data_IF_570249255201
#
_entry.id   IF_570249255201
#
_cell.length_a   1.000
_cell.length_b   1.000
_cell.length_c   1.000
_cell.angle_alpha   90.00
_cell.angle_beta   90.00
_cell.angle_gamma   90.00
#
_symmetry.space_group_name_H-M   'P 1'
#
loop_
_entity.id
_entity.type
_entity.pdbx_description
1 polymer ?
#
# COMPACT_ATOMS: atom_id res chain seq x y z
N UNK A 1 -20.59 -1.19 -31.15
CA UNK A 1 -20.58 -1.75 -29.81
C UNK A 1 -19.04 -2.34 -29.44
N UNK A 2 -17.89 -2.62 -30.42
CA UNK A 2 -16.55 -2.69 -30.52
C UNK A 2 -15.72 -1.03 -29.66
N UNK A 3 -15.79 -0.11 -30.04
CA UNK A 3 -15.48 1.15 -29.65
C UNK A 3 -15.64 1.61 -28.28
N UNK A 4 -16.79 1.57 -27.73
CA UNK A 4 -17.02 1.51 -26.28
C UNK A 4 -16.10 0.40 -25.17
N UNK A 5 -16.73 -0.61 -25.48
CA UNK A 5 -15.53 -1.86 -25.16
C UNK A 5 -14.18 -1.56 -24.77
N UNK A 6 -13.53 -1.26 -26.48
CA UNK A 6 -11.96 -1.16 -25.97
C UNK A 6 -11.27 0.31 -25.75
N UNK A 7 -12.39 1.56 -25.27
CA UNK A 7 -12.04 2.53 -24.66
C UNK A 7 -12.56 2.62 -23.17
N UNK A 8 -12.62 1.42 -23.02
CA UNK A 8 -12.71 0.75 -21.70
C UNK A 8 -11.88 -0.01 -20.89
N UNK A 9 -11.50 -1.14 -21.73
CA UNK A 9 -9.96 -1.38 -21.53
C UNK A 9 -9.18 -1.09 -21.15
N UNK A 10 -8.79 0.51 -22.82
CA UNK A 10 -7.83 0.97 -22.63
C UNK A 10 -7.50 2.08 -21.71
N UNK A 11 -8.33 2.50 -20.49
CA UNK A 11 -8.78 3.16 -19.70
C UNK A 11 -8.50 2.48 -18.69
N UNK A 12 -8.78 1.21 -18.43
CA UNK A 12 -8.83 0.30 -17.05
C UNK A 12 -7.27 0.06 -17.34
N UNK A 13 -6.36 -0.62 -17.96
CA UNK A 13 -5.07 -0.86 -18.37
C UNK A 13 -4.65 0.61 -17.81
N UNK A 14 -4.60 1.46 -18.89
CA UNK A 14 -4.08 2.94 -18.12
C UNK A 14 -4.22 3.26 -16.75
N UNK A 15 -5.91 2.85 -16.00
CA UNK A 15 -5.56 3.09 -14.39
C UNK A 15 -4.47 1.46 -13.65
N UNK A 16 -4.46 0.79 -14.12
CA UNK A 16 -3.22 -0.35 -13.64
C UNK A 16 -2.22 -0.02 -13.30
N UNK A 17 -1.79 0.76 -15.11
CA UNK A 17 -0.72 1.22 -15.07
C UNK A 17 -0.21 2.18 -13.44
N UNK A 18 -1.05 3.37 -13.74
CA UNK A 18 -0.94 4.42 -12.86
C UNK A 18 -0.73 3.72 -10.93
N UNK A 19 -1.68 2.87 -11.21
CA UNK A 19 -1.66 1.88 -9.87
C UNK A 19 -0.41 1.68 -9.32
N UNK A 20 0.04 0.75 -10.41
CA UNK A 20 1.51 0.17 -9.79
C UNK A 20 2.31 0.85 -9.70
N UNK A 21 2.54 2.08 -10.93
CA UNK A 21 4.20 2.94 -10.43
C UNK A 21 3.18 4.07 -8.85
N UNK A 22 1.84 4.21 -8.57
CA UNK A 22 1.98 4.87 -7.13
C UNK A 22 2.34 3.63 -5.99
N UNK A 23 1.43 2.37 -6.16
CA UNK A 23 2.12 1.55 -5.16
C UNK A 23 3.36 1.65 -5.11
N UNK A 24 4.46 1.39 -6.08
CA UNK A 24 5.80 1.46 -6.11
C UNK A 24 6.53 3.05 -5.31
N UNK A 25 5.59 3.79 -5.46
CA UNK A 25 6.47 5.19 -4.85
C UNK A 25 5.88 4.95 -3.11
N UNK A 26 4.46 4.19 -3.07
CA UNK A 26 4.56 3.98 -1.50
C UNK A 26 5.58 3.52 -1.33
N UNK A 27 6.26 1.89 -1.69
CA UNK A 27 6.93 1.80 -1.12
C UNK A 27 8.26 2.36 -0.78
N UNK A 28 8.59 3.71 -1.97
CA UNK A 28 9.65 4.14 -1.70
C UNK A 28 9.47 4.80 -0.75
N UNK A 29 8.52 5.36 -0.51
CA UNK A 29 8.05 6.72 0.96
C UNK A 29 7.88 5.65 2.04
N UNK A 30 7.53 4.31 2.26
CA UNK A 30 7.61 3.63 3.51
C UNK A 30 9.22 3.70 3.58
N UNK A 31 10.33 3.43 2.83
CA UNK A 31 11.45 2.66 3.36
C UNK A 31 12.02 4.01 3.64
N UNK A 32 12.32 5.19 2.58
CA UNK A 32 12.71 6.43 3.28
C UNK A 32 12.02 7.04 4.53
N UNK A 33 10.58 6.84 4.98
CA UNK A 33 10.32 6.92 6.25
C UNK A 33 11.12 6.64 6.99
N UNK A 34 10.95 5.40 7.07
CA UNK A 34 11.65 4.29 8.17
C UNK A 34 13.04 4.61 8.67
N UNK A 35 13.98 4.65 7.57
CA UNK A 35 15.33 4.64 7.48
C UNK A 35 15.46 6.39 7.94
N UNK A 36 14.84 7.51 7.37
CA UNK A 36 14.74 8.87 8.31
C UNK A 36 14.05 8.60 10.15
N UNK A 37 13.19 7.86 10.13
CA UNK A 37 12.36 7.69 11.81
C UNK A 37 13.72 7.19 12.61
N UNK A 38 14.27 6.17 11.84
CA UNK A 38 14.98 4.81 12.73
C UNK A 38 16.53 5.95 12.51
N UNK A 39 17.47 6.26 11.74
CA UNK A 39 18.65 6.83 12.03
C UNK A 39 18.29 8.23 12.35
N UNK A 40 17.54 8.98 12.17
CA UNK A 40 17.28 10.29 13.16
C UNK A 40 16.99 10.29 14.45
N UNK A 41 15.61 10.01 14.28
CA UNK A 41 15.06 10.11 15.43
C UNK A 41 15.22 8.73 16.72
N UNK A 42 15.39 7.48 16.03
CA UNK A 42 16.07 7.07 17.04
C UNK A 42 17.46 7.07 18.05
N UNK A 43 18.32 8.17 16.94
CA UNK A 43 19.46 8.48 17.39
C UNK A 43 19.57 9.58 18.04
N UNK A 44 18.56 10.61 18.51
CA UNK A 44 18.29 11.69 19.24
C UNK A 44 18.76 11.63 21.03
N UNK A 45 19.58 12.62 21.29
CA UNK A 45 20.23 12.44 22.29
C UNK A 45 18.63 12.14 23.56
N UNK A 46 17.42 13.22 23.43
CA UNK A 46 16.27 12.62 24.28
C UNK A 46 15.79 11.66 24.11
N UNK A 47 15.73 10.63 23.02
CA UNK A 47 15.42 9.65 22.76
C UNK A 47 16.13 8.31 23.59
N UNK A 48 17.19 8.45 23.28
CA UNK A 48 18.53 7.68 23.86
C UNK A 48 18.21 7.76 25.25
N UNK A 49 18.34 9.26 26.18
CA UNK A 49 18.06 9.02 27.40
C UNK A 49 17.04 8.65 27.83
N UNK A 50 15.62 8.43 27.35
CA UNK A 50 14.71 8.12 27.55
C UNK A 50 14.36 6.66 27.51
N UNK A 51 15.11 6.06 26.70
CA UNK A 51 15.23 4.36 26.35
C UNK A 51 16.06 3.87 27.69
N UNK A 52 17.48 4.54 27.71
CA UNK A 52 17.85 3.72 29.06
C UNK A 52 17.78 4.11 30.76
N UNK A 53 16.82 4.97 30.71
CA UNK A 53 15.70 5.36 31.68
C UNK A 53 14.95 4.45 31.97
N UNK A 54 13.86 3.90 30.56
CA UNK A 54 12.98 2.87 30.73
C UNK A 54 13.25 1.53 29.89
N UNK A 55 13.17 0.54 30.64
CA UNK A 55 13.92 -1.02 29.44
C UNK A 55 12.46 -1.11 28.44
N UNK A 56 10.96 -1.14 29.07
CA UNK A 56 9.98 -1.16 28.50
C UNK A 56 10.07 -0.07 27.33
N UNK A 57 10.33 1.33 27.48
CA UNK A 57 10.18 1.97 26.68
C UNK A 57 11.47 1.69 25.43
N UNK A 58 12.21 1.03 25.47
CA UNK A 58 13.23 0.67 24.41
C UNK A 58 12.87 -0.09 23.98
N UNK A 59 12.54 -1.11 24.87
CA UNK A 59 11.66 -2.87 23.78
C UNK A 59 10.33 -2.26 22.91
N UNK A 60 10.11 -0.99 23.58
CA UNK A 60 8.83 -0.31 21.82
C UNK A 60 9.70 0.00 20.98
N UNK A 61 10.73 0.59 21.31
CA UNK A 61 10.69 1.86 20.27
C UNK A 61 12.11 0.90 19.23
N UNK A 62 12.47 -0.35 19.77
CA UNK A 62 13.49 -0.88 19.00
C UNK A 62 12.54 -2.18 18.76
N UNK A 63 11.45 -2.38 18.57
CA UNK A 63 10.75 -3.49 18.10
C UNK A 63 10.62 -3.21 16.37
N UNK A 64 11.12 -4.29 15.94
CA UNK A 64 10.47 -4.56 14.42
C UNK A 64 9.26 -4.13 13.84
N UNK A 65 8.40 -4.19 14.96
CA UNK A 65 6.94 -3.81 14.36
C UNK A 65 6.73 -2.89 15.17
N UNK A 66 7.82 -1.78 15.89
CA UNK A 66 7.38 -0.83 16.52
C UNK A 66 6.96 0.31 15.90
N UNK A 67 7.06 1.59 16.37
CA UNK A 67 6.41 3.17 15.96
C UNK A 67 6.58 3.38 14.61
N UNK A 68 8.45 3.36 14.35
CA UNK A 68 8.78 4.00 13.15
C UNK A 68 7.97 2.84 12.22
N UNK A 69 8.58 1.67 12.42
CA UNK A 69 7.88 0.75 10.94
C UNK A 69 6.35 0.85 10.85
N UNK A 70 5.37 1.32 11.70
CA UNK A 70 4.17 1.46 11.67
C UNK A 70 3.63 2.93 11.25
N UNK A 71 4.81 3.99 11.56
CA UNK A 71 4.41 5.32 11.02
C UNK A 71 4.91 5.34 9.65
N UNK A 72 6.06 4.36 9.11
CA UNK A 72 5.97 4.46 7.68
C UNK A 72 5.11 3.56 6.87
N UNK A 73 4.63 2.58 7.79
CA UNK A 73 3.55 1.95 6.77
C UNK A 73 1.91 2.15 6.51
N UNK A 74 1.90 3.41 7.75
CA UNK A 74 0.65 4.54 7.81
C UNK A 74 1.00 5.31 6.71
N UNK A 75 1.84 6.22 6.63
CA UNK A 75 2.20 7.05 6.02
C UNK A 75 2.36 6.58 4.51
N UNK A 76 2.76 5.31 3.89
CA UNK A 76 2.56 4.62 2.92
C UNK A 76 1.44 4.62 1.96
N UNK A 77 0.89 3.96 3.17
CA UNK A 77 -1.18 3.60 2.82
C UNK A 77 -1.61 4.73 2.31
N UNK A 78 -1.41 6.06 3.34
CA UNK A 78 -2.25 7.42 3.01
C UNK A 78 -1.43 8.11 1.82
N UNK A 79 -0.29 7.54 1.32
CA UNK A 79 0.39 8.24 0.75
C UNK A 79 -0.49 7.46 -1.25
N UNK A 80 -0.39 5.89 -0.78
CA UNK A 80 -1.24 5.44 -1.75
C UNK A 80 -2.28 5.33 -2.43
N UNK A 81 -2.97 5.41 -1.33
CA UNK A 81 -4.91 6.32 -1.28
C UNK A 81 -4.66 7.28 -2.08
N UNK A 82 -4.13 8.34 -1.48
CA UNK A 82 -4.42 9.69 -2.01
C UNK A 82 -3.86 9.93 -3.66
N UNK A 83 -2.63 9.35 -3.97
CA UNK A 83 -2.32 9.31 -5.45
C UNK A 83 -3.14 8.49 -6.31
N UNK A 84 -4.01 7.19 -5.65
CA UNK A 84 -4.80 6.51 -6.32
C UNK A 84 -6.28 7.39 -6.50
N UNK A 85 -6.74 7.48 -5.48
CA UNK A 85 -8.11 7.92 -5.20
C UNK A 85 -8.12 9.40 -6.54
N UNK A 86 -7.19 10.41 -6.54
CA UNK A 86 -6.69 11.39 -7.18
C UNK A 86 -6.30 11.39 -8.55
N UNK A 87 -5.51 10.34 -8.90
CA UNK A 87 -5.07 10.64 -10.38
C UNK A 87 -5.14 9.11 -10.92
N UNK A 88 -5.26 8.01 -10.47
CA UNK A 88 -5.59 6.93 -10.78
C UNK A 88 -7.87 6.40 -11.21
N UNK A 89 -8.14 6.50 -9.98
CA UNK A 89 -9.71 6.24 -9.90
C UNK A 89 -10.28 7.71 -10.41
N UNK A 90 -9.67 8.92 -9.85
CA UNK A 90 -10.54 10.36 -10.24
C UNK A 90 -11.70 10.27 -9.66
N UNK A 91 -12.09 9.75 -8.21
CA UNK A 91 -13.04 9.66 -7.33
C UNK A 91 -12.78 10.50 -6.20
N UNK A 92 -14.63 11.41 -6.35
CA UNK A 92 -14.79 11.52 -5.38
C UNK A 92 -15.43 11.68 -4.29
N UNK A 93 -15.13 10.08 -4.25
CA UNK A 93 -15.93 9.36 -2.91
C UNK A 93 -15.59 9.91 -1.51
N UNK A 94 -16.31 9.43 -0.23
CA UNK A 94 -15.95 9.58 0.79
C UNK A 94 -14.91 8.89 1.31
N UNK A 95 -14.05 10.14 1.84
CA UNK A 95 -12.59 9.44 2.27
C UNK A 95 -12.48 8.41 3.47
N UNK A 96 -13.28 8.73 4.54
CA UNK A 96 -13.46 7.83 5.73
C UNK A 96 -13.92 6.62 5.18
N UNK A 97 -14.86 6.11 4.31
CA UNK A 97 -16.03 5.04 3.99
C UNK A 97 -14.91 4.21 2.96
N UNK A 98 -13.62 4.84 2.24
CA UNK A 98 -13.00 4.66 1.43
C UNK A 98 -11.59 4.00 2.13
N UNK A 99 -11.30 4.50 2.87
CA UNK A 99 -9.90 4.07 4.05
C UNK A 99 -10.84 2.43 4.50
N UNK A 100 -12.08 2.99 5.07
CA UNK A 100 -12.40 1.62 5.93
C UNK A 100 -12.48 0.49 4.56
N UNK A 101 -12.66 0.80 3.74
CA UNK A 101 -12.78 -0.91 2.72
C UNK A 101 -11.35 -1.35 2.38
N UNK A 102 -10.26 -0.13 2.55
CA UNK A 102 -9.23 -0.65 2.55
C UNK A 102 -8.35 -0.98 3.21
N UNK A 103 -8.61 -0.85 4.52
CA UNK A 103 -8.20 -1.43 5.64
C UNK A 103 -9.37 -2.86 5.71
N UNK A 104 -10.28 -3.21 5.40
CA UNK A 104 -10.62 -4.48 5.16
C UNK A 104 -10.30 -5.28 4.24
N UNK A 105 -9.85 -4.67 3.45
CA UNK A 105 -9.04 -5.34 2.14
C UNK A 105 -7.79 -6.10 3.19
N UNK A 106 -6.82 -5.64 4.05
CA UNK A 106 -5.82 -5.71 4.82
C UNK A 106 -5.76 -6.50 5.95
N UNK A 107 -6.79 -6.36 6.58
CA UNK A 107 -7.66 -7.62 7.40
C UNK A 107 -7.68 -8.61 7.33
N UNK A 108 -7.63 -9.12 5.74
CA UNK A 108 -7.88 -10.30 5.02
C UNK A 108 -6.59 -10.91 4.79
N UNK A 109 -5.90 -9.44 3.54
CA UNK A 109 -4.96 -10.18 2.70
C UNK A 109 -3.49 -10.35 3.77
N UNK A 110 -3.48 -9.78 5.03
CA UNK A 110 -2.50 -10.29 5.59
C UNK A 110 -2.17 -11.53 6.26
N UNK A 111 -3.05 -11.95 7.02
CA UNK A 111 -2.98 -13.12 7.42
C UNK A 111 -3.11 -14.48 6.78
N UNK A 112 -4.00 -14.10 5.67
CA UNK A 112 -3.88 -14.92 4.63
C UNK A 112 -2.55 -15.30 3.45
N UNK A 113 -1.70 -13.75 3.47
CA UNK A 113 -0.45 -13.77 2.66
C UNK A 113 0.86 -14.11 3.73
N UNK A 114 0.70 -14.34 4.98
CA UNK A 114 1.42 -14.68 5.79
C UNK A 114 1.43 -16.33 6.32
N UNK A 115 0.35 -16.51 6.23
CA UNK A 115 -0.08 -18.26 6.29
C UNK A 115 0.63 -19.28 4.85
N UNK A 116 0.20 -18.11 3.81
CA UNK A 116 0.82 -18.88 2.22
C UNK A 116 2.44 -18.69 2.39
N UNK A 117 2.31 -17.35 2.78
CA UNK A 117 4.67 -17.28 2.81
C UNK A 117 4.63 -18.16 3.82
N UNK A 118 4.56 -18.42 4.77
CA UNK A 118 5.40 -19.99 6.10
C UNK A 118 5.09 -20.50 4.71
N UNK A 119 4.02 -21.53 4.41
CA UNK A 119 4.07 -22.55 4.02
C UNK A 119 4.75 -22.76 2.72
N UNK A 120 4.95 -21.80 1.90
CA UNK A 120 5.59 -22.31 0.46
C UNK A 120 7.41 -21.78 1.25
N UNK A 121 7.45 -20.94 1.90
CA UNK A 121 9.43 -21.04 2.50
C UNK A 121 9.04 -22.46 2.90
N UNK A 122 8.40 -22.71 3.77
CA UNK A 122 9.04 -24.29 4.27
C UNK A 122 8.31 -25.14 3.45
N UNK A 123 7.74 -24.93 2.56
CA UNK A 123 7.45 -26.27 1.21
C UNK A 123 8.81 -26.36 0.66
N UNK A 124 9.56 -24.93 0.07
CA UNK A 124 10.15 -25.28 -0.95
C UNK A 124 11.41 -24.56 -0.10
N UNK A 125 12.25 -25.04 1.32
CA UNK A 125 13.19 -24.81 1.98
C UNK A 125 14.77 -24.74 1.10
N UNK A 126 14.34 -26.58 0.21
CA UNK A 126 15.57 -26.66 -0.30
C UNK A 126 16.11 -25.57 -1.66
N UNK A 127 15.23 -24.83 -2.16
CA UNK A 127 15.34 -23.83 -3.07
C UNK A 127 16.08 -22.59 -2.66
N UNK A 128 17.40 -22.09 -2.94
CA UNK A 128 18.31 -21.05 -2.68
C UNK A 128 17.26 -19.64 -3.24
N UNK A 129 16.75 -19.07 -2.27
CA UNK A 129 16.31 -17.55 -2.47
C UNK A 129 14.97 -17.38 -2.27
N UNK A 130 13.89 -18.66 -2.16
CA UNK A 130 13.11 -19.22 -1.60
C UNK A 130 12.19 -17.84 -0.63
N UNK A 131 12.74 -17.40 -0.25
CA UNK A 131 12.28 -16.16 0.81
C UNK A 131 11.95 -14.86 0.13
N UNK A 132 12.90 -14.88 -0.65
CA UNK A 132 12.63 -13.42 -1.86
C UNK A 132 11.64 -13.76 -3.31
N UNK A 133 11.65 -14.74 -3.56
CA UNK A 133 10.74 -15.35 -4.33
C UNK A 133 9.37 -14.94 -4.00
N UNK A 134 8.83 -15.81 -2.84
CA UNK A 134 7.53 -15.73 -2.07
C UNK A 134 7.28 -14.54 -1.40
N UNK A 135 8.23 -13.25 -1.06
CA UNK A 135 8.55 -12.13 -0.75
C UNK A 135 7.88 -11.59 -2.24
N UNK A 136 8.37 -11.14 -3.51
CA UNK A 136 7.87 -10.86 -4.77
C UNK A 136 6.86 -10.86 -4.99
N UNK A 137 6.29 -12.73 -5.04
CA UNK A 137 5.42 -13.11 -5.37
C UNK A 137 4.22 -12.11 -4.28
N UNK A 138 4.23 -12.38 -3.22
CA UNK A 138 3.60 -11.85 -2.37
C UNK A 138 3.31 -10.38 -2.63
N UNK A 139 4.03 -9.85 -2.86
CA UNK A 139 4.09 -8.15 -2.98
C UNK A 139 3.57 -8.30 -4.46
N UNK A 140 3.63 -8.87 -5.89
CA UNK A 140 2.77 -9.12 -6.72
C UNK A 140 1.40 -9.30 -6.78
N UNK A 141 1.10 -10.22 -5.78
CA UNK A 141 -0.71 -10.52 -5.68
C UNK A 141 -0.89 -9.33 -4.88
N UNK A 142 -0.43 -8.83 -3.75
CA UNK A 142 -0.91 -7.59 -3.28
C UNK A 142 -1.07 -6.82 -4.01
N UNK A 143 -0.06 -5.74 -4.94
CA UNK A 143 -0.94 -5.06 -5.85
C UNK A 143 -1.72 -5.23 -6.57
N UNK A 144 -1.67 -6.37 -7.60
CA UNK A 144 -2.88 -6.92 -8.44
C UNK A 144 -4.19 -7.01 -7.56
N UNK A 145 -4.12 -8.01 -6.53
CA UNK A 145 -5.41 -7.64 -5.66
C UNK A 145 -6.16 -6.18 -5.28
N UNK A 146 -5.24 -5.74 -4.91
CA UNK A 146 -5.88 -4.34 -4.32
C UNK A 146 -5.98 -3.57 -5.73
N UNK A 147 -4.93 -3.69 -6.37
CA UNK A 147 -6.25 -2.60 -7.62
C UNK A 147 -7.68 -3.25 -8.11
N UNK A 148 -7.77 -4.54 -7.98
CA UNK A 148 -8.62 -5.05 -8.26
C UNK A 148 -10.06 -4.37 -7.17
N UNK A 149 -9.55 -4.75 -6.26
CA UNK A 149 -10.47 -4.31 -5.02
C UNK A 149 -11.02 -2.95 -4.57
N UNK A 150 -9.96 -2.52 -5.40
CA UNK A 150 -10.46 -0.83 -5.37
C UNK A 150 -11.29 -0.35 -6.82
N UNK A 151 -10.70 -0.82 -7.48
CA UNK A 151 -11.40 -0.41 -8.64
C UNK A 151 -12.85 -1.22 -8.81
N UNK A 152 -13.06 -2.65 -7.69
CA UNK A 152 -14.60 -3.04 -8.08
C UNK A 152 -15.67 -3.14 -6.87
N UNK A 153 -14.47 -2.89 -5.43
CA UNK A 153 -15.05 -2.14 -4.00
C UNK A 153 -14.80 -0.81 -3.96
N UNK A 154 -13.87 -0.35 -3.97
CA UNK A 154 -13.37 0.78 -3.25
C UNK A 154 -14.58 1.79 -3.91
N UNK A 155 -13.76 2.43 -5.32
CA UNK A 155 -14.31 3.01 -6.16
C UNK A 155 -15.41 2.78 -7.06
N UNK A 156 -15.89 1.68 -6.62
CA UNK A 156 -16.78 1.07 -7.55
C UNK A 156 -18.08 1.88 -7.88
N UNK A 157 -18.62 2.67 -9.07
CA UNK A 157 -19.33 3.38 -9.52
C UNK A 157 -19.16 4.92 -8.74
N UNK A 158 -18.10 5.37 -8.77
CA UNK A 158 -17.44 6.23 -8.19
C UNK A 158 -16.41 6.66 -8.96
N UNK A 159 -15.77 5.87 -10.29
CA UNK A 159 -14.70 6.37 -11.22
C UNK A 159 -14.97 7.83 -11.88
N UNK A 160 -13.53 8.55 -12.35
CA UNK A 160 -14.25 9.96 -12.68
C UNK A 160 -14.94 11.16 -12.21
N UNK A 161 -15.66 10.77 -11.22
CA UNK A 161 -16.76 11.36 -10.62
C UNK A 161 -16.30 12.91 -9.43
N UNK A 162 -14.93 13.20 -9.71
CA UNK A 162 -14.08 14.07 -10.05
C UNK A 162 -13.95 15.49 -10.74
N UNK A 163 -13.75 14.85 -11.65
CA UNK A 163 -13.90 15.48 -13.06
C UNK A 163 -14.97 16.54 -13.53
N UNK A 164 -13.98 17.73 -13.93
CA UNK A 164 -15.00 18.80 -14.24
C UNK A 164 -16.01 18.46 -15.46
N UNK A 165 -17.15 19.01 -15.93
CA UNK A 165 -18.04 18.67 -17.21
C UNK A 165 -17.35 19.10 -18.23
N UNK A 166 -16.02 20.06 -18.31
CA UNK A 166 -15.51 20.77 -18.77
C UNK A 166 -14.59 20.32 -19.53
N UNK A 167 -13.89 19.49 -18.56
CA UNK A 167 -12.73 17.90 -19.01
C UNK A 167 -13.26 16.49 -19.51
N UNK A 168 -14.14 16.12 -19.58
CA UNK A 168 -15.28 15.30 -19.60
C UNK A 168 -15.23 15.61 -21.29
N UNK A 169 -15.17 16.94 -21.83
CA UNK A 169 -15.46 17.38 -23.75
C UNK A 169 -14.77 17.57 -24.40
N UNK A 170 -13.19 17.18 -23.57
CA UNK A 170 -12.17 17.16 -24.00
C UNK A 170 -11.81 15.57 -24.20
N UNK A 171 -11.61 14.58 -23.89
CA UNK A 171 -11.16 13.17 -23.89
C UNK A 171 -12.47 12.68 -24.55
#
# INVERSE_FOLDING_TARGET
MSNTTEKKEKQSFGQFIKFALFSASAGIIQVLTFTLLSEVVIKLPAIQSAMESNATFARIMQNEYGPMYLTALILSVVWNFTFNRKFTFKSAANVPVAMLKVFAFYLVFTPISTLLGNYFTAKFADVSAINYIVLGLTMATNMITEFLYDKFVVFRGQENTAVSKKDKKKA
#
